data_IF_303205528615
#
_entry.id   IF_303205528615
#
_cell.length_a   1.000
_cell.length_b   1.000
_cell.length_c   1.000
_cell.angle_alpha   90.00
_cell.angle_beta   90.00
_cell.angle_gamma   90.00
#
_symmetry.space_group_name_H-M   'P 1'
#
loop_
_entity.id
_entity.type
_entity.pdbx_description
1 polymer ?
#
# COMPACT_ATOMS: atom_id res chain seq x y z
N UNK A 1 13.04 10.39 0.77
CA UNK A 1 13.62 10.90 -0.82
C UNK A 1 13.31 9.74 -2.13
N UNK A 2 13.14 8.53 -2.14
CA UNK A 2 12.92 7.95 -3.26
C UNK A 2 11.69 8.30 -3.83
N UNK A 3 10.53 8.48 -2.75
CA UNK A 3 9.35 8.85 -3.03
C UNK A 3 8.74 9.74 -3.84
N UNK A 4 9.63 11.20 -3.36
CA UNK A 4 9.96 12.36 -3.69
C UNK A 4 10.19 12.44 -5.19
N UNK A 5 11.54 11.03 -5.35
CA UNK A 5 12.11 11.12 -6.83
C UNK A 5 11.40 10.41 -7.91
N UNK A 6 10.23 9.83 -7.05
CA UNK A 6 9.30 8.93 -8.41
C UNK A 6 8.70 10.07 -9.11
N UNK A 7 7.86 10.69 -8.48
CA UNK A 7 6.92 11.92 -8.30
C UNK A 7 6.29 12.46 -9.61
N UNK A 8 7.41 13.44 -10.09
CA UNK A 8 7.96 14.28 -10.84
C UNK A 8 8.38 13.55 -12.39
N UNK A 9 8.37 11.98 -12.42
CA UNK A 9 8.59 11.13 -13.27
C UNK A 9 7.12 11.17 -13.64
N UNK A 10 6.13 10.61 -13.06
CA UNK A 10 4.96 10.32 -13.22
C UNK A 10 4.30 11.18 -13.94
N UNK A 11 4.09 12.28 -13.00
CA UNK A 11 3.68 13.21 -13.83
C UNK A 11 4.07 13.67 -14.89
N UNK A 12 5.47 13.82 -15.28
CA UNK A 12 5.52 14.33 -16.60
C UNK A 12 5.10 13.35 -17.99
N UNK A 13 5.22 11.95 -17.22
CA UNK A 13 5.23 10.76 -18.73
C UNK A 13 3.42 11.00 -18.74
N UNK A 14 2.42 11.40 -17.87
CA UNK A 14 0.86 11.37 -17.49
C UNK A 14 0.86 12.60 -18.62
N UNK A 15 1.65 13.98 -18.29
CA UNK A 15 1.38 14.84 -19.20
C UNK A 15 1.83 14.48 -20.91
N UNK A 16 2.59 14.09 -21.01
CA UNK A 16 3.02 13.32 -22.38
C UNK A 16 1.87 12.39 -22.73
N UNK A 17 1.13 11.51 -22.07
CA UNK A 17 0.26 10.55 -22.36
C UNK A 17 -0.98 11.51 -22.75
N UNK A 18 -1.23 12.62 -22.23
CA UNK A 18 -2.60 13.16 -22.34
C UNK A 18 -2.72 13.99 -23.48
N UNK A 19 -1.41 14.39 -24.06
CA UNK A 19 -1.03 14.94 -25.29
C UNK A 19 -1.23 14.51 -26.67
N UNK A 20 -0.69 12.86 -26.38
CA UNK A 20 -0.97 12.06 -27.26
C UNK A 20 -2.48 11.76 -27.90
N UNK A 21 -2.53 11.18 -26.38
CA UNK A 21 -4.45 10.06 -26.46
C UNK A 21 -5.12 11.46 -27.46
N UNK A 22 -4.98 13.04 -27.15
CA UNK A 22 -5.60 14.08 -27.83
C UNK A 22 -5.20 14.03 -29.09
N UNK A 23 -4.12 13.74 -29.52
CA UNK A 23 -3.53 14.17 -30.96
C UNK A 23 -3.40 13.23 -32.08
N UNK A 24 -3.93 12.05 -31.32
CA UNK A 24 -4.71 10.70 -32.37
C UNK A 24 -5.50 10.33 -32.34
N UNK A 25 -6.45 10.90 -32.36
CA UNK A 25 -8.30 10.44 -32.11
C UNK A 25 -8.89 9.25 -32.69
N UNK A 26 -7.84 8.65 -33.59
CA UNK A 26 -7.97 7.41 -34.55
C UNK A 26 -7.19 6.03 -33.62
N UNK A 27 -6.95 6.38 -32.77
CA UNK A 27 -5.72 5.10 -32.31
C UNK A 27 -6.44 5.20 -30.75
N UNK A 28 -7.13 3.77 -30.62
CA UNK A 28 -7.50 3.13 -28.98
C UNK A 28 -6.97 2.08 -28.60
N UNK A 29 -5.98 3.02 -27.59
CA UNK A 29 -4.91 1.92 -26.78
C UNK A 29 -5.94 1.12 -25.97
N UNK A 30 -5.21 0.19 -25.78
CA UNK A 30 -6.35 -0.99 -24.98
C UNK A 30 -6.50 -0.21 -23.55
N UNK A 31 -5.50 -0.06 -22.97
CA UNK A 31 -5.70 0.78 -21.67
C UNK A 31 -6.79 1.83 -21.84
N UNK A 32 -6.86 2.61 -22.27
CA UNK A 32 -7.91 3.61 -23.05
C UNK A 32 -9.59 2.78 -23.52
N UNK A 33 -9.74 1.45 -23.65
CA UNK A 33 -10.81 0.82 -23.91
C UNK A 33 -11.11 0.25 -22.57
N UNK A 34 -12.54 0.99 -22.45
CA UNK A 34 -13.15 -0.12 -20.98
C UNK A 34 -13.75 -1.03 -21.53
N UNK A 35 -13.62 -2.82 -21.00
CA UNK A 35 -14.22 -3.81 -21.08
C UNK A 35 -15.72 -3.72 -20.42
N UNK A 36 -16.31 -4.32 -20.48
CA UNK A 36 -17.48 -4.67 -19.52
C UNK A 36 -18.24 -5.73 -20.29
N UNK A 37 -18.09 -6.68 -19.65
CA UNK A 37 -19.32 -8.30 -19.69
C UNK A 37 -18.46 -9.43 -18.93
N UNK A 38 -17.22 -9.38 -18.44
CA UNK A 38 -16.24 -10.38 -17.61
C UNK A 38 -16.94 -10.56 -16.44
N UNK A 39 -17.32 -9.31 -15.85
CA UNK A 39 -17.62 -9.15 -14.02
C UNK A 39 -16.51 -9.42 -13.67
N UNK A 40 -15.67 -9.25 -13.64
CA UNK A 40 -14.08 -9.67 -13.07
C UNK A 40 -12.90 -8.09 -13.18
N UNK A 41 -12.81 -8.24 -11.74
CA UNK A 41 -11.81 -6.90 -11.39
C UNK A 41 -10.78 -7.59 -10.72
N UNK A 42 -9.52 -7.11 -11.02
CA UNK A 42 -8.33 -7.46 -11.03
C UNK A 42 -7.94 -6.24 -9.72
N UNK A 43 -7.32 -6.48 -8.57
CA UNK A 43 -6.57 -5.91 -7.37
C UNK A 43 -5.21 -5.87 -7.30
N UNK A 44 -4.81 -4.90 -7.42
CA UNK A 44 -3.06 -4.80 -6.51
C UNK A 44 -3.10 -4.42 -5.64
N UNK A 45 -3.08 -5.46 -4.60
CA UNK A 45 -2.82 -5.07 -2.99
C UNK A 45 -1.19 -4.96 -2.90
N UNK A 46 -1.16 -3.81 -1.95
CA UNK A 46 0.16 -3.49 -1.49
C UNK A 46 0.51 -3.10 -0.16
N UNK A 47 0.68 -4.29 0.58
CA UNK A 47 1.02 -4.38 1.47
C UNK A 47 2.54 -4.29 1.97
N UNK A 48 3.15 -4.37 3.93
CA UNK A 48 3.96 -4.42 4.28
C UNK A 48 4.68 -6.26 4.28
N UNK A 49 5.65 -6.42 4.14
CA UNK A 49 6.10 -7.79 4.50
C UNK A 49 6.49 -7.88 6.20
N UNK A 50 6.63 -7.26 6.90
CA UNK A 50 7.21 -6.70 8.29
C UNK A 50 6.00 -6.55 9.09
N UNK A 51 5.62 -7.10 10.23
CA UNK A 51 4.79 -6.37 11.13
C UNK A 51 5.01 -5.22 11.73
N UNK A 52 4.83 -4.71 12.99
CA UNK A 52 5.61 -3.83 14.04
C UNK A 52 4.82 -2.28 13.00
N UNK A 53 4.31 -1.98 12.50
CA UNK A 53 3.55 -0.54 12.03
C UNK A 53 2.56 -0.03 11.95
N UNK A 54 1.69 -0.69 13.41
CA UNK A 54 0.20 -0.10 14.26
C UNK A 54 -0.16 -0.66 13.25
N UNK A 55 -1.23 0.12 12.77
CA UNK A 55 -2.50 -0.21 11.89
C UNK A 55 -2.33 0.03 10.77
N UNK A 56 -1.05 0.50 10.11
CA UNK A 56 -1.21 0.66 8.58
C UNK A 56 -1.38 -0.95 7.89
N UNK A 57 -1.51 -2.07 7.94
CA UNK A 57 -2.23 -3.08 7.10
C UNK A 57 -3.12 -3.49 7.46
N UNK A 58 -4.14 -3.27 8.82
CA UNK A 58 -5.20 -3.21 9.00
C UNK A 58 -6.10 -2.75 8.75
N UNK A 59 -5.63 -1.05 8.22
CA UNK A 59 -6.60 -0.36 7.58
C UNK A 59 -6.39 -0.48 6.38
N UNK A 60 -6.00 -0.44 5.28
CA UNK A 60 -5.74 -0.87 4.09
C UNK A 60 -6.31 -2.62 3.90
N UNK A 61 -6.60 -3.10 4.67
CA UNK A 61 -7.20 -4.45 4.70
C UNK A 61 -8.85 -4.17 5.08
N UNK A 62 -8.88 -3.15 5.86
CA UNK A 62 -10.40 -3.17 6.20
C UNK A 62 -10.81 -2.39 4.71
N UNK A 63 -10.37 -1.40 4.43
CA UNK A 63 -10.64 -0.98 3.25
C UNK A 63 -10.99 -1.85 2.32
N UNK A 64 -9.71 -2.60 1.86
CA UNK A 64 -10.28 -3.64 0.48
C UNK A 64 -11.53 -4.63 0.90
N UNK A 65 -11.55 -5.06 2.20
CA UNK A 65 -12.65 -5.42 2.46
C UNK A 65 -13.94 -5.13 2.03
N UNK A 66 -14.45 -4.47 2.70
CA UNK A 66 -15.48 -3.19 2.52
C UNK A 66 -15.67 -3.38 0.59
N UNK A 67 -14.66 -3.06 -0.49
CA UNK A 67 -14.67 -3.33 -1.69
C UNK A 67 -14.76 -4.26 -1.78
N UNK A 68 -14.44 -4.84 -1.61
CA UNK A 68 -14.35 -6.33 -1.98
C UNK A 68 -16.34 -6.94 -1.96
N UNK A 69 -16.83 -6.46 -0.79
CA UNK A 69 -17.81 -6.68 -0.66
C UNK A 69 -18.87 -5.91 -1.65
N UNK A 70 -18.59 -4.64 -1.75
CA UNK A 70 -19.54 -3.69 -2.79
C UNK A 70 -18.85 -4.42 -4.17
N UNK A 71 -18.08 -4.93 -4.51
CA UNK A 71 -18.08 -5.41 -5.96
C UNK A 71 -18.72 -7.02 -6.20
N UNK A 72 -18.06 -7.64 -4.69
CA UNK A 72 -18.94 -8.72 -5.14
C UNK A 72 -21.13 -8.88 -5.20
N UNK A 73 -21.25 -7.95 -4.06
CA UNK A 73 -23.10 -7.85 -4.52
C UNK A 73 -23.23 -6.25 -5.69
N UNK A 74 -22.29 -6.44 -6.45
CA UNK A 74 -22.53 -5.69 -7.86
C UNK A 74 -22.60 -7.12 -8.66
N UNK A 75 -21.90 -8.39 -7.92
CA UNK A 75 -21.65 -9.28 -9.11
C UNK A 75 -20.11 -9.48 -9.35
N UNK A 76 -18.95 -8.94 -9.04
CA UNK A 76 -17.99 -9.01 -9.87
C UNK A 76 -17.42 -10.20 -8.98
N UNK A 77 -16.52 -10.79 -9.81
CA UNK A 77 -15.17 -12.23 -9.17
C UNK A 77 -14.13 -11.17 -9.01
N UNK A 78 -13.47 -11.16 -8.27
CA UNK A 78 -11.69 -10.42 -8.34
C UNK A 78 -10.73 -11.48 -8.40
N UNK A 79 -9.43 -11.14 -9.21
CA UNK A 79 -8.60 -11.72 -9.36
C UNK A 79 -7.47 -10.69 -8.85
N UNK A 80 -7.02 -11.17 -7.86
CA UNK A 80 -5.74 -10.52 -6.72
C UNK A 80 -4.22 -10.76 -6.96
N UNK A 81 -3.87 -9.68 -6.71
CA UNK A 81 -2.14 -9.97 -7.12
C UNK A 81 -1.22 -9.06 -5.78
N UNK A 82 -0.77 -9.89 -4.82
CA UNK A 82 -0.45 -9.74 -3.37
C UNK A 82 1.02 -9.01 -3.94
N UNK A 83 1.12 -7.51 -3.49
CA UNK A 83 2.87 -7.07 -2.99
C UNK A 83 2.94 -7.10 -1.73
N UNK A 84 3.38 -7.91 -1.13
CA UNK A 84 4.43 -7.79 0.71
C UNK A 84 3.29 -9.46 0.85
N UNK A 85 4.15 -10.09 2.47
CA UNK A 85 3.54 -11.23 3.06
C UNK A 85 2.70 -10.94 3.94
N UNK A 86 1.83 -9.27 4.61
CA UNK A 86 0.67 -8.95 5.23
C UNK A 86 -0.55 -9.25 4.37
N UNK A 87 -0.53 -8.59 2.96
CA UNK A 87 -1.73 -8.52 1.93
C UNK A 87 -1.83 -9.66 1.44
N UNK A 88 -0.74 -10.62 1.45
CA UNK A 88 -1.09 -12.23 0.62
C UNK A 88 -1.56 -13.08 1.90
N UNK A 89 -1.44 -13.19 3.11
CA UNK A 89 -1.68 -13.85 4.36
C UNK A 89 -3.21 -13.28 4.55
N UNK A 90 -3.68 -11.70 4.01
CA UNK A 90 -5.01 -11.56 4.22
C UNK A 90 -6.24 -11.76 3.09
N UNK A 91 -5.73 -11.92 1.90
CA UNK A 91 -6.04 -12.50 0.76
C UNK A 91 -6.35 -14.10 0.95
N UNK A 92 -5.52 -15.21 0.87
CA UNK A 92 -5.86 -16.80 1.85
C UNK A 92 -6.41 -16.62 3.23
N UNK A 93 -6.95 -16.02 3.92
CA UNK A 93 -7.89 -15.86 4.75
C UNK A 93 -8.99 -15.72 4.19
N UNK A 94 -9.76 -14.71 3.31
CA UNK A 94 -10.53 -14.38 2.17
C UNK A 94 -11.02 -15.49 1.45
N UNK A 95 -10.11 -16.64 0.73
CA UNK A 95 -9.92 -17.21 -0.13
C UNK A 95 -9.96 -16.81 -1.06
N UNK A 96 -9.52 -15.44 -1.69
CA UNK A 96 -9.35 -15.13 -2.39
C UNK A 96 -8.87 -15.22 -3.72
N UNK A 97 -8.94 -15.23 -5.42
CA UNK A 97 -8.53 -15.97 -5.98
C UNK A 97 -6.84 -15.43 -6.31
N UNK A 98 -5.65 -15.67 -5.91
CA UNK A 98 -4.67 -15.08 -5.79
C UNK A 98 -3.76 -15.59 -7.59
N UNK A 99 -3.82 -14.38 -8.39
CA UNK A 99 -2.77 -14.81 -9.63
C UNK A 99 -1.72 -14.73 -9.45
N UNK A 100 -1.14 -13.95 -8.41
CA UNK A 100 0.04 -13.24 -8.79
C UNK A 100 0.85 -12.90 -7.30
N UNK A 101 1.99 -13.06 -7.03
CA UNK A 101 2.52 -12.28 -5.98
C UNK A 101 3.82 -11.79 -6.05
N UNK A 102 4.54 -11.00 -5.41
CA UNK A 102 5.71 -10.49 -5.20
C UNK A 102 5.65 -10.23 -3.38
N UNK A 103 6.93 -11.22 -2.69
CA UNK A 103 6.87 -11.28 -1.42
C UNK A 103 8.36 -10.93 -0.67
N UNK A 104 8.67 -10.69 0.15
CA UNK A 104 10.11 -10.40 0.71
C UNK A 104 11.37 -8.97 -0.74
N UNK A 105 9.98 -8.29 -0.45
CA UNK A 105 10.47 -7.22 -1.25
C UNK A 105 11.51 -5.99 -1.09
N UNK A 106 11.97 -6.60 0.41
CA UNK A 106 12.95 -5.68 1.35
C UNK A 106 13.10 -4.31 1.12
N UNK A 107 13.84 -3.61 1.72
CA UNK A 107 13.87 -2.40 1.74
C UNK A 107 13.92 -1.54 0.76
N UNK A 108 14.70 -2.30 -0.46
CA UNK A 108 15.12 -1.61 -1.59
C UNK A 108 14.21 -2.62 -3.00
N UNK A 109 12.83 -2.74 -3.56
CA UNK A 109 12.14 -3.38 -4.03
C UNK A 109 13.24 -3.58 -5.22
N UNK A 110 13.01 -5.31 -5.32
CA UNK A 110 13.49 -4.99 -7.14
C UNK A 110 12.41 -4.81 -8.06
N UNK A 111 12.66 -4.10 -9.33
CA UNK A 111 11.44 -3.64 -10.14
C UNK A 111 11.13 -4.66 -10.94
N UNK A 112 12.18 -5.40 -11.13
CA UNK A 112 11.98 -6.44 -12.05
C UNK A 112 10.69 -7.66 -11.39
N UNK A 113 10.96 -7.82 -10.24
CA UNK A 113 9.83 -8.83 -9.48
C UNK A 113 8.86 -8.35 -8.99
N UNK A 114 8.77 -6.90 -9.11
CA UNK A 114 7.45 -6.03 -9.50
C UNK A 114 6.20 -5.73 -10.43
N UNK A 115 7.22 -5.49 -11.32
CA UNK A 115 6.92 -5.78 -13.05
C UNK A 115 6.81 -7.57 -13.31
N UNK A 116 7.19 -8.40 -13.04
CA UNK A 116 6.34 -9.79 -13.44
C UNK A 116 5.13 -10.08 -12.60
N UNK A 117 5.52 -9.51 -10.95
CA UNK A 117 3.66 -9.86 -10.54
C UNK A 117 2.83 -8.87 -11.49
N UNK A 118 3.03 -7.87 -11.54
CA UNK A 118 1.77 -6.86 -11.96
C UNK A 118 1.40 -7.40 -13.63
N UNK A 119 2.52 -7.65 -14.30
CA UNK A 119 2.06 -8.04 -16.06
C UNK A 119 1.19 -8.95 -16.12
N UNK A 120 0.85 -10.05 -15.08
CA UNK A 120 -0.15 -10.60 -15.18
C UNK A 120 -1.32 -9.71 -15.48
N UNK A 121 -1.74 -8.71 -14.26
CA UNK A 121 -3.03 -8.10 -14.15
C UNK A 121 -3.37 -7.24 -15.64
N UNK A 122 -1.73 -6.68 -15.51
CA UNK A 122 -2.00 -5.65 -17.13
C UNK A 122 -2.57 -6.53 -18.31
N UNK A 123 -1.76 -7.62 -18.23
CA UNK A 123 -2.07 -8.95 -19.56
C UNK A 123 -3.39 -9.16 -19.48
N UNK A 124 -3.86 -9.64 -18.41
CA UNK A 124 -4.89 -10.16 -18.42
C UNK A 124 -6.23 -9.09 -18.69
N UNK A 125 -5.81 -7.51 -18.21
CA UNK A 125 -6.70 -6.73 -18.94
C UNK A 125 -6.59 -6.68 -20.42
N UNK A 126 -5.60 -6.52 -20.90
CA UNK A 126 -5.43 -6.33 -22.39
C UNK A 126 -5.98 -7.13 -22.86
N UNK A 127 -6.16 -8.93 -22.63
CA UNK A 127 -6.92 -9.70 -23.17
C UNK A 127 -8.12 -9.58 -22.83
N UNK A 128 -9.02 -8.63 -22.27
CA UNK A 128 -10.23 -8.81 -21.87
C UNK A 128 -10.49 -9.79 -20.93
N UNK A 129 -9.44 -10.03 -19.84
CA UNK A 129 -10.40 -11.27 -19.09
C UNK A 129 -11.04 -10.84 -17.88
N UNK A 130 -10.38 -9.36 -17.00
CA UNK A 130 -10.97 -8.73 -16.22
C UNK A 130 -11.24 -7.15 -17.06
N UNK A 131 -12.09 -6.67 -15.93
CA UNK A 131 -13.12 -5.38 -17.03
C UNK A 131 -12.01 -4.22 -16.16
N UNK A 132 -11.81 -3.91 -15.27
CA UNK A 132 -10.86 -2.84 -14.24
C UNK A 132 -9.83 -4.04 -13.76
N UNK A 133 -8.71 -2.67 -13.43
CA UNK A 133 -7.66 -2.80 -12.42
C UNK A 133 -7.39 -2.19 -11.58
N UNK A 134 -7.43 -2.20 -10.41
CA UNK A 134 -7.67 -1.86 -9.27
C UNK A 134 -6.39 -1.99 -7.92
N UNK A 135 -5.49 -0.67 -7.72
CA UNK A 135 -4.45 -0.98 -7.18
C UNK A 135 -4.83 -0.19 -5.70
N UNK A 136 -4.26 -1.14 -4.47
CA UNK A 136 -4.72 -0.82 -3.26
C UNK A 136 -3.48 -0.50 -2.32
N UNK A 137 -3.25 0.55 -2.02
CA UNK A 137 -1.76 0.80 -1.16
C UNK A 137 -2.30 2.18 -0.26
N UNK A 138 -1.68 1.75 0.79
CA UNK A 138 -1.25 3.46 1.97
C UNK A 138 -0.39 4.49 1.34
N UNK A 139 -1.09 5.63 1.22
CA UNK A 139 -0.63 6.65 0.62
C UNK A 139 -0.16 7.62 1.92
N UNK A 140 1.32 8.28 1.54
CA UNK A 140 1.78 8.70 2.61
C UNK A 140 1.61 10.50 2.24
N UNK A 141 1.30 10.83 3.63
CA UNK A 141 0.60 12.01 3.78
C UNK A 141 1.83 12.70 4.55
N UNK A 142 2.30 12.51 5.56
CA UNK A 142 3.55 12.82 6.63
C UNK A 142 3.84 11.48 7.46
N UNK A 143 4.74 11.76 8.05
CA UNK A 143 5.13 10.68 9.21
C UNK A 143 4.30 10.47 10.23
N UNK A 144 3.33 11.16 10.61
CA UNK A 144 1.83 10.79 11.68
C UNK A 144 0.96 10.11 10.32
N UNK A 145 0.61 10.21 9.62
CA UNK A 145 -0.48 10.14 9.00
C UNK A 145 -0.56 9.91 7.79
N UNK A 146 -0.60 8.23 7.52
CA UNK A 146 -1.17 7.34 6.30
C UNK A 146 -2.43 7.37 6.11
N UNK A 147 -2.28 7.33 5.10
CA UNK A 147 -4.38 6.66 4.25
C UNK A 147 -4.27 5.74 3.51
N UNK A 148 -4.96 4.82 3.82
CA UNK A 148 -5.44 3.87 3.20
C UNK A 148 -6.46 4.32 1.94
N UNK A 149 -5.63 4.19 0.63
CA UNK A 149 -7.05 4.48 -0.70
C UNK A 149 -6.27 2.92 -1.45
N UNK A 150 -7.81 2.87 -2.62
CA UNK A 150 -7.63 1.81 -3.50
C UNK A 150 -8.49 3.10 -4.77
N UNK A 151 -7.17 2.66 -6.25
CA UNK A 151 -7.30 3.62 -6.94
C UNK A 151 -7.76 2.62 -7.89
N UNK A 152 -8.41 3.29 -9.25
CA UNK A 152 -8.16 2.54 -10.58
C UNK A 152 -7.01 2.56 -11.27
N UNK A 153 -6.37 1.75 -11.92
CA UNK A 153 -5.37 2.15 -12.61
C UNK A 153 -5.72 2.04 -14.47
N UNK A 154 -6.60 0.87 -14.04
CA UNK A 154 -7.06 0.88 -15.68
C UNK A 154 -8.27 0.51 -16.06
N UNK A 155 -9.89 0.74 -16.92
CA UNK A 155 -9.10 1.55 -18.12
C UNK A 155 -8.51 2.98 -17.13
N UNK A 156 -7.45 3.67 -17.93
CA UNK A 156 -6.95 5.19 -17.57
C UNK A 156 -8.88 5.79 -18.12
N UNK A 157 -9.13 6.51 -17.54
CA UNK A 157 -9.97 7.93 -17.30
C UNK A 157 -9.62 9.03 -17.57
N UNK A 158 -10.58 9.81 -18.27
CA UNK A 158 -9.64 11.09 -18.67
C UNK A 158 -9.54 12.29 -17.11
N UNK A 159 -10.40 11.94 -15.69
CA UNK A 159 -9.75 12.31 -15.15
C UNK A 159 -7.86 12.00 -14.38
N UNK A 160 -7.69 11.29 -15.25
CA UNK A 160 -5.97 10.32 -14.68
C UNK A 160 -5.54 11.15 -16.29
N UNK A 161 -5.78 11.60 -16.65
CA UNK A 161 -4.89 11.91 -18.18
C UNK A 161 -5.14 13.65 -17.83
N UNK A 162 -6.14 14.19 -17.41
CA UNK A 162 -6.90 15.51 -17.81
C UNK A 162 -6.04 16.71 -16.39
N UNK A 163 -5.30 15.89 -15.22
CA UNK A 163 -4.74 17.08 -14.01
C UNK A 163 -3.66 17.57 -14.52
N UNK A 164 -3.06 17.50 -15.88
CA UNK A 164 -1.63 18.41 -16.29
C UNK A 164 -2.29 19.48 -17.66
N UNK A 165 -2.27 20.35 -16.91
CA UNK A 165 -1.71 22.01 -17.75
C UNK A 165 -2.98 22.52 -18.32
N UNK A 166 -3.42 23.31 -18.03
CA UNK A 166 -4.44 23.87 -19.32
C UNK A 166 -3.40 25.27 -19.67
N UNK A 167 -2.37 24.60 -20.07
CA UNK A 167 -1.58 25.48 -21.25
C UNK A 167 -1.92 25.09 -22.97
N UNK A 168 -2.78 26.06 -22.90
CA UNK A 168 -3.39 26.44 -24.51
C UNK A 168 -1.91 26.19 -25.58
N UNK A 169 -1.06 25.45 -25.32
CA UNK A 169 -0.13 24.89 -26.64
C UNK A 169 -0.33 23.70 -27.38
N UNK A 170 -0.80 23.38 -28.48
CA UNK A 170 -0.51 22.25 -29.08
C UNK A 170 0.48 22.17 -29.56
N UNK A 171 1.06 21.05 -28.83
CA UNK A 171 2.82 20.74 -29.55
C UNK A 171 2.64 20.11 -30.35
N UNK A 172 2.97 20.21 -31.43
CA UNK A 172 3.42 18.94 -32.82
C UNK A 172 4.26 18.49 -32.12
N UNK A 173 4.36 16.82 -31.63
CA UNK A 173 5.49 16.06 -31.37
C UNK A 173 6.05 15.34 -32.61
N UNK A 174 7.06 15.09 -33.09
CA UNK A 174 7.48 14.63 -33.76
C UNK A 174 7.45 13.12 -33.67
N UNK A 175 7.29 11.80 -33.79
CA UNK A 175 7.25 10.66 -33.37
C UNK A 175 7.89 10.05 -34.16
N UNK A 176 9.07 9.12 -33.99
CA UNK A 176 9.66 8.07 -34.31
C UNK A 176 10.33 7.01 -33.46
N UNK A 177 9.42 5.73 -34.19
CA UNK A 177 9.16 5.66 -35.87
C UNK A 177 7.56 6.09 -35.78
N UNK A 178 6.54 6.11 -35.30
CA UNK A 178 5.43 6.15 -35.12
C UNK A 178 4.66 6.58 -34.24
N UNK A 179 3.35 7.51 -33.94
CA UNK A 179 2.61 7.66 -32.61
C UNK A 179 2.12 6.50 -31.89
N UNK A 180 1.69 5.43 -32.47
CA UNK A 180 1.10 4.03 -31.87
C UNK A 180 1.98 3.51 -31.49
N UNK A 181 2.99 2.83 -31.80
CA UNK A 181 4.23 2.13 -30.93
C UNK A 181 4.78 3.31 -29.66
N UNK A 182 4.69 4.69 -29.92
CA UNK A 182 5.23 5.66 -28.83
C UNK A 182 4.15 5.57 -27.44
N UNK A 183 2.98 5.64 -28.24
CA UNK A 183 2.01 6.06 -27.00
C UNK A 183 2.03 4.60 -26.56
N UNK A 184 1.75 3.55 -27.63
CA UNK A 184 2.62 1.77 -26.95
C UNK A 184 3.19 2.09 -25.44
N UNK A 185 4.60 2.37 -25.47
CA UNK A 185 5.33 2.13 -25.04
C UNK A 185 5.25 3.03 -24.03
N UNK A 186 4.80 4.11 -23.91
CA UNK A 186 4.80 5.75 -23.18
C UNK A 186 3.41 5.15 -22.05
N UNK A 187 2.84 4.35 -22.47
CA UNK A 187 1.21 4.44 -21.42
C UNK A 187 1.74 2.70 -20.50
N UNK A 188 2.55 2.55 -21.22
CA UNK A 188 2.95 0.84 -20.60
C UNK A 188 3.85 1.32 -19.08
N UNK A 189 4.57 2.53 -19.68
CA UNK A 189 5.79 2.82 -18.85
C UNK A 189 4.90 3.74 -17.56
N UNK A 190 3.89 4.45 -18.20
CA UNK A 190 2.75 5.55 -17.26
C UNK A 190 2.32 4.60 -15.91
N UNK A 191 1.33 3.34 -16.33
CA UNK A 191 1.06 2.31 -15.72
C UNK A 191 2.24 1.56 -14.85
N UNK A 192 3.47 0.96 -15.24
CA UNK A 192 4.36 0.52 -14.40
C UNK A 192 5.29 1.42 -13.40
N UNK A 193 5.20 2.97 -13.85
CA UNK A 193 5.39 4.13 -13.10
C UNK A 193 4.06 4.38 -11.67
N UNK A 194 3.18 4.66 -11.90
CA UNK A 194 1.70 4.78 -10.76
C UNK A 194 1.94 3.69 -9.72
N UNK A 195 2.71 2.29 -10.61
CA UNK A 195 2.54 0.96 -9.64
C UNK A 195 4.00 1.20 -8.70
N UNK A 196 5.01 1.52 -9.45
CA UNK A 196 5.96 1.91 -8.61
C UNK A 196 6.03 2.99 -7.39
N UNK A 197 5.44 4.41 -8.19
CA UNK A 197 5.11 4.83 -6.87
C UNK A 197 4.43 4.42 -5.44
N UNK A 198 3.37 4.01 -6.34
CA UNK A 198 2.42 3.67 -4.96
C UNK A 198 2.66 2.75 -3.90
N UNK A 199 4.13 1.74 -4.47
CA UNK A 199 4.76 0.61 -3.39
C UNK A 199 5.91 1.60 -3.09
N UNK A 200 6.45 2.51 -3.54
CA UNK A 200 7.40 3.76 -2.61
C UNK A 200 6.74 4.26 -1.66
N UNK A 201 5.45 4.68 -1.85
CA UNK A 201 4.69 5.51 -0.98
C UNK A 201 3.66 4.75 -0.06
N UNK A 202 3.95 3.40 -0.20
CA UNK A 202 3.59 2.35 0.58
C UNK A 202 4.84 2.16 1.73
N UNK A 203 6.07 2.09 1.54
CA UNK A 203 7.29 1.79 2.04
C UNK A 203 7.24 3.16 2.72
N UNK A 204 7.32 3.99 2.71
CA UNK A 204 7.71 5.67 3.32
C UNK A 204 6.25 5.22 4.57
N UNK A 205 4.82 5.36 4.08
CA UNK A 205 4.18 4.87 5.33
C UNK A 205 4.66 3.73 5.92
N UNK A 206 5.15 2.74 5.93
CA UNK A 206 5.59 1.56 6.56
C UNK A 206 7.07 2.03 7.71
N UNK A 207 7.72 2.63 7.17
CA UNK A 207 8.71 3.48 7.80
C UNK A 207 8.37 4.26 8.85
N UNK A 208 7.40 5.47 8.30
CA UNK A 208 6.99 5.96 9.11
C UNK A 208 5.98 5.54 10.47
N UNK A 209 4.70 4.58 9.78
CA UNK A 209 3.92 3.88 10.99
C UNK A 209 4.80 3.49 12.52
N UNK A 210 5.82 2.39 11.50
CA UNK A 210 6.91 1.52 12.90
C UNK A 210 7.56 2.76 13.49
N UNK A 211 8.11 3.74 12.91
CA UNK A 211 8.66 4.60 14.13
C UNK A 211 8.12 4.98 15.17
N UNK A 212 6.86 5.66 14.54
CA UNK A 212 5.47 6.09 15.46
C UNK A 212 5.17 4.96 16.85
N UNK A 213 5.00 3.78 15.74
CA UNK A 213 4.88 2.27 17.00
C UNK A 213 6.09 2.42 17.97
N UNK A 214 6.95 2.07 17.49
CA UNK A 214 7.89 1.69 18.05
C UNK A 214 8.40 2.75 19.56
N UNK A 215 8.27 4.05 18.95
CA UNK A 215 8.08 5.07 19.80
C UNK A 215 7.50 5.22 21.17
N UNK A 216 5.65 4.69 20.56
CA UNK A 216 4.67 4.28 21.68
C UNK A 216 5.08 3.33 22.84
N UNK A 217 5.63 2.37 21.52
CA UNK A 217 6.27 0.89 22.53
C UNK A 217 7.19 1.18 23.30
N UNK A 218 8.00 1.80 23.05
CA UNK A 218 8.89 2.38 24.03
C UNK A 218 8.54 3.19 25.53
N UNK A 219 7.73 4.14 25.34
CA UNK A 219 7.35 4.78 25.82
C UNK A 219 6.47 4.17 26.84
N UNK A 220 5.62 2.87 26.58
CA UNK A 220 5.12 2.65 27.39
C UNK A 220 5.85 1.27 28.43
N UNK A 221 6.63 0.87 27.54
CA UNK A 221 7.47 -0.52 28.45
C UNK A 221 8.56 0.89 29.83
N UNK A 222 8.62 1.91 29.35
CA UNK A 222 9.12 2.91 30.79
C UNK A 222 8.58 2.43 31.52
N UNK A 223 6.64 3.27 31.39
CA UNK A 223 5.96 3.26 32.58
C UNK A 223 5.64 2.11 33.34
N UNK A 224 5.77 1.12 32.49
CA UNK A 224 5.76 -0.75 33.47
C UNK A 224 6.68 -0.97 33.91
N UNK A 225 8.30 -0.31 33.85
CA UNK A 225 9.12 -0.37 34.95
C UNK A 225 9.43 0.40 35.91
N UNK A 226 8.45 1.49 35.65
CA UNK A 226 8.14 2.71 37.08
C UNK A 226 7.37 1.90 37.81
N UNK A 227 6.04 1.62 36.85
CA UNK A 227 5.07 0.78 38.09
C UNK A 227 5.44 -0.64 38.99
N UNK A 228 6.43 -1.44 38.13
CA UNK A 228 6.91 -2.64 38.77
C UNK A 228 7.86 -2.00 39.57
N UNK A 229 8.75 -1.10 39.76
CA UNK A 229 9.32 -0.47 40.58
C UNK A 229 8.90 -0.25 41.61
N UNK A 230 8.02 0.36 41.80
CA UNK A 230 7.10 1.11 43.06
C UNK A 230 6.14 -0.15 43.39
N UNK A 231 5.90 -1.11 42.81
CA UNK A 231 5.25 -2.52 43.20
C UNK A 231 5.92 -2.97 44.13
N UNK A 232 7.50 -3.53 43.25
CA UNK A 232 8.65 -4.11 44.33
C UNK A 232 8.85 -3.07 45.49
N UNK A 233 9.15 -2.21 45.37
CA UNK A 233 9.81 -1.31 46.82
C UNK A 233 8.31 -1.73 47.69
N UNK A 234 7.31 -1.40 47.45
CA UNK A 234 6.22 -1.84 48.61
C UNK A 234 5.82 -3.17 48.59
N UNK A 235 6.59 -3.97 47.89
CA UNK A 235 6.05 -5.20 48.48
C UNK A 235 7.41 -5.47 49.88
N UNK A 236 8.81 -5.23 49.02
CA UNK A 236 9.53 -5.11 49.86
C UNK A 236 9.67 -5.00 51.41
N UNK A 237 8.92 -3.81 51.50
CA UNK A 237 8.93 -2.92 52.21
C UNK A 237 8.19 -3.68 53.38
N UNK A 238 6.88 -3.95 52.96
CA UNK A 238 5.75 -4.83 53.26
C UNK A 238 6.74 -6.36 54.32
N UNK A 239 7.63 -6.60 53.02
CA UNK A 239 8.46 -7.84 53.88
C UNK A 239 8.97 -7.46 55.15
N UNK A 240 9.87 -6.76 54.96
CA UNK A 240 10.50 -5.84 55.77
C UNK A 240 9.79 -5.49 57.33
N UNK A 241 8.45 -4.87 57.14
CA UNK A 241 8.05 -4.77 58.05
C UNK A 241 7.59 -6.21 58.74
N UNK A 242 7.11 -6.95 58.33
CA UNK A 242 6.47 -8.07 58.49
C UNK A 242 7.50 -8.84 59.27
N UNK A 243 8.52 -9.18 58.88
CA UNK A 243 9.80 -9.99 59.61
C UNK A 243 10.04 -9.06 61.04
N UNK A 244 10.31 -7.75 60.73
CA UNK A 244 10.41 -6.78 62.70
C UNK A 244 9.18 -7.35 63.27
N UNK A 245 8.22 -6.82 62.81
CA UNK A 245 6.63 -7.22 63.67
C UNK A 245 7.00 -8.42 64.20
N UNK A 246 7.17 -9.73 63.29
CA UNK A 246 7.39 -10.65 64.23
C UNK A 246 8.66 -10.86 64.59
N UNK A 247 9.59 -10.30 64.78
CA UNK A 247 11.10 -10.45 65.65
C UNK A 247 10.74 -9.85 67.32
N UNK A 248 10.06 -8.73 66.81
CA UNK A 248 9.65 -8.29 67.83
C UNK A 248 8.71 -8.70 69.09
N UNK A 249 7.40 -8.76 68.24
CA UNK A 249 6.25 -9.75 68.95
C UNK A 249 6.90 -11.50 69.72
N UNK A 250 7.62 -11.95 68.90
CA UNK A 250 8.31 -13.06 69.54
C UNK A 250 9.22 -12.57 70.84
N UNK A 251 9.96 -11.84 70.63
CA UNK A 251 10.97 -11.37 72.16
C UNK A 251 10.03 -10.63 73.29
N UNK A 252 8.93 -10.23 72.94
CA UNK A 252 7.83 -9.66 73.94
C UNK A 252 6.94 -11.04 74.27
N UNK A 253 6.83 -11.85 73.85
CA UNK A 253 6.47 -13.35 74.07
C UNK A 253 7.65 -13.79 75.17
N UNK A 254 8.89 -13.88 75.26
CA UNK A 254 9.83 -14.92 75.69
C UNK A 254 10.34 -13.53 77.26
N UNK A 255 9.99 -12.81 77.23
CA UNK A 255 10.00 -11.42 78.55
C UNK A 255 8.82 -11.63 79.09
#
# INVERSE_FOLDING_TARGET
DRMFAARPYGDKIRVICSHLARANSEYKHPFLVKHEGTKKIGLILVTTDKGLAGPLNTNIQRLVLHKIKDWSAEGYSIEATALGNKGLGFLQRLQANVVSQAVQLGDRPNLDRLIGAIRIQIQAYVEGKVDSVHLAYSRFVNAMKQVPVVEQILPLTDSHLDAADKRDHSWDYLYEPDAETVLDALLKRYVEALIYQAVAENMASEQSARMVAMKAASDNAKKLIEELQLVYNKTRQAGITKEITEIVGGAAAVS
#
